data_IF_010095358021
#
_entry.id   IF_010095358021
#
_cell.length_a   1.000
_cell.length_b   1.000
_cell.length_c   1.000
_cell.angle_alpha   90.00
_cell.angle_beta   90.00
_cell.angle_gamma   90.00
#
_symmetry.space_group_name_H-M   'P 1'
#
loop_
_entity.id
_entity.type
_entity.pdbx_description
1 polymer ?
#
# COMPACT_ATOMS: atom_id res chain seq x y z
N UNK A 1 -11.46 11.46 -21.82
CA UNK A 1 -10.24 12.05 -21.65
C UNK A 1 -8.98 10.81 -22.35
N UNK A 2 -8.48 11.16 -23.47
CA UNK A 2 -8.00 10.44 -24.18
C UNK A 2 -6.11 10.37 -23.62
N UNK A 3 -5.68 9.57 -23.63
CA UNK A 3 -4.44 8.91 -23.17
C UNK A 3 -3.46 9.35 -24.48
N UNK A 4 -2.53 10.31 -23.67
CA UNK A 4 -1.58 11.27 -24.66
C UNK A 4 -0.18 10.02 -24.97
N UNK A 5 0.15 9.53 -25.81
CA UNK A 5 0.64 8.99 -26.27
C UNK A 5 2.37 9.42 -25.46
N UNK A 6 3.02 8.51 -25.12
CA UNK A 6 4.35 8.68 -24.62
C UNK A 6 5.32 9.25 -25.56
N UNK A 7 6.44 10.30 -25.66
CA UNK A 7 7.55 10.70 -26.35
C UNK A 7 8.59 10.69 -25.50
N UNK A 8 9.20 9.71 -25.48
CA UNK A 8 10.88 9.81 -25.25
C UNK A 8 11.32 11.40 -25.86
N UNK A 9 11.69 11.84 -23.93
CA UNK A 9 12.48 12.73 -24.57
C UNK A 9 14.08 12.81 -23.51
N UNK A 10 15.11 13.15 -23.89
CA UNK A 10 16.65 13.61 -23.97
C UNK A 10 16.43 14.60 -22.35
N UNK A 11 15.72 15.26 -22.11
CA UNK A 11 15.92 16.37 -21.18
C UNK A 11 15.38 15.64 -19.84
N UNK A 12 15.89 16.11 -19.01
CA UNK A 12 15.69 15.68 -17.19
C UNK A 12 13.89 16.20 -16.97
N UNK A 13 13.65 15.11 -16.42
CA UNK A 13 11.83 15.78 -16.03
C UNK A 13 12.07 16.47 -14.83
N UNK A 14 11.54 17.60 -15.31
CA UNK A 14 10.62 18.98 -14.49
C UNK A 14 9.26 18.35 -13.69
N UNK A 15 9.41 18.18 -12.12
CA UNK A 15 8.49 17.96 -11.52
C UNK A 15 7.55 18.97 -11.05
N UNK A 16 8.10 20.23 -11.66
CA UNK A 16 6.83 21.58 -11.46
C UNK A 16 5.83 21.15 -12.77
N UNK A 17 6.18 20.89 -13.98
CA UNK A 17 5.13 20.52 -15.02
C UNK A 17 4.09 20.21 -14.58
N UNK A 18 4.01 19.04 -13.50
CA UNK A 18 3.35 18.47 -13.31
C UNK A 18 1.59 18.99 -12.88
N UNK A 19 0.59 18.78 -13.48
CA UNK A 19 -0.83 19.81 -12.76
C UNK A 19 -0.98 18.88 -11.44
N UNK A 20 -1.22 20.21 -10.51
CA UNK A 20 -1.49 19.42 -9.09
C UNK A 20 -3.29 19.27 -8.78
N UNK A 21 -3.74 19.35 -10.22
CA UNK A 21 -5.67 19.55 -10.55
C UNK A 21 -5.90 17.72 -9.77
N UNK A 22 -6.38 17.94 -8.17
CA UNK A 22 -6.74 16.64 -7.53
C UNK A 22 -8.28 17.08 -7.67
N UNK A 23 -8.60 16.51 -8.76
CA UNK A 23 -10.57 16.98 -8.30
C UNK A 23 -10.96 15.93 -8.06
N UNK A 24 -11.27 16.53 -6.51
CA UNK A 24 -12.28 15.64 -5.76
C UNK A 24 -13.44 15.97 -6.18
N UNK A 25 -14.29 14.65 -6.83
CA UNK A 25 -15.40 14.05 -6.95
C UNK A 25 -16.03 14.28 -5.24
N UNK A 26 -16.67 15.20 -5.01
CA UNK A 26 -17.54 14.16 -3.70
C UNK A 26 -19.07 13.00 -3.77
N UNK A 27 -18.72 12.10 -2.86
CA UNK A 27 -19.67 10.82 -3.05
C UNK A 27 -20.52 11.63 -2.17
N UNK A 28 -21.60 11.57 -2.56
CA UNK A 28 -23.18 12.28 -2.10
C UNK A 28 -23.55 11.14 -0.37
N UNK A 29 -23.45 11.74 0.58
CA UNK A 29 -23.84 10.79 1.52
C UNK A 29 -25.59 10.26 1.90
N UNK A 30 -25.83 9.72 1.81
CA UNK A 30 -27.50 9.34 1.93
C UNK A 30 -27.51 8.96 3.35
N UNK A 31 -27.63 9.42 4.45
CA UNK A 31 -28.03 9.06 5.43
C UNK A 31 -29.70 8.87 6.01
N UNK A 32 -29.56 7.27 6.47
CA UNK A 32 -30.84 7.13 7.87
C UNK A 32 -30.69 6.75 9.24
N UNK A 33 -31.41 6.97 9.60
CA UNK A 33 -31.20 6.95 11.10
C UNK A 33 -31.61 5.62 11.95
N UNK A 34 -30.73 5.20 12.76
CA UNK A 34 -31.86 3.87 13.88
C UNK A 34 -30.58 3.66 15.00
N UNK A 35 -30.57 4.18 16.11
CA UNK A 35 -30.50 3.59 17.06
C UNK A 35 -29.69 2.70 18.05
N UNK A 36 -28.95 2.99 18.93
CA UNK A 36 -28.03 2.69 19.88
C UNK A 36 -28.98 1.16 20.17
N UNK A 37 -28.37 0.71 21.05
CA UNK A 37 -28.41 0.52 22.52
C UNK A 37 -27.16 0.01 23.13
N UNK A 38 -26.77 0.66 24.41
CA UNK A 38 -25.79 0.32 25.42
C UNK A 38 -25.41 -1.49 25.73
N UNK A 39 -24.04 -1.27 25.64
CA UNK A 39 -23.47 -2.56 26.14
C UNK A 39 -22.01 -2.28 26.38
N UNK A 40 -21.60 -2.76 27.80
CA UNK A 40 -20.31 -2.19 28.49
C UNK A 40 -19.31 -3.46 27.68
N UNK A 41 -18.46 -2.97 27.33
CA UNK A 41 -17.22 -3.91 26.79
C UNK A 41 -15.75 -2.80 26.61
N UNK A 42 -15.28 -3.67 27.02
CA UNK A 42 -13.90 -2.71 27.15
C UNK A 42 -13.13 -2.38 25.85
N UNK A 43 -12.26 -1.14 25.99
CA UNK A 43 -12.03 -0.70 24.22
C UNK A 43 -11.15 -2.35 23.84
N UNK A 44 -11.98 -2.65 22.80
CA UNK A 44 -11.32 -2.94 21.63
C UNK A 44 -10.63 -2.58 21.18
N UNK A 45 -9.17 -2.75 21.41
CA UNK A 45 -8.07 -1.63 20.55
C UNK A 45 -8.07 -1.90 19.27
N UNK A 46 -8.77 -0.40 18.48
CA UNK A 46 -9.07 -0.57 17.31
C UNK A 46 -7.59 -1.35 16.40
N UNK A 47 -8.26 -1.36 15.38
CA UNK A 47 -6.79 -2.20 14.39
C UNK A 47 -5.80 -1.25 14.87
N UNK A 48 -4.83 -1.73 14.78
CA UNK A 48 -3.27 -1.19 14.88
C UNK A 48 -3.25 -0.25 13.70
N UNK A 49 -3.02 1.17 13.75
CA UNK A 49 -2.72 2.20 13.16
C UNK A 49 -1.42 1.53 12.01
N UNK A 50 -1.74 1.08 10.89
CA UNK A 50 -0.78 0.62 9.94
C UNK A 50 0.38 0.08 10.13
N UNK A 51 0.80 2.07 10.44
CA UNK A 51 2.44 2.21 10.83
C UNK A 51 3.05 1.50 12.29
N UNK A 52 1.76 1.12 13.28
CA UNK A 52 2.81 0.94 14.20
C UNK A 52 2.81 -0.78 13.47
N UNK A 53 2.27 -1.46 13.14
CA UNK A 53 2.15 -2.79 12.68
C UNK A 53 3.64 -3.40 11.27
N UNK A 54 3.63 -2.31 10.72
CA UNK A 54 4.60 -2.02 9.64
C UNK A 54 5.81 -2.35 10.41
N UNK A 55 6.09 -0.83 11.42
CA UNK A 55 7.33 -0.59 12.19
C UNK A 55 7.57 -2.23 12.90
N UNK A 56 6.50 -2.85 13.62
CA UNK A 56 7.28 -4.17 14.30
C UNK A 56 7.14 -5.50 13.28
N UNK A 57 7.06 -5.44 11.95
CA UNK A 57 7.50 -6.15 11.05
C UNK A 57 8.25 -6.21 10.46
N UNK A 58 9.20 -5.01 9.96
CA UNK A 58 10.48 -4.78 9.72
C UNK A 58 11.53 -4.83 10.55
N UNK A 59 10.88 -4.35 11.90
CA UNK A 59 12.12 -4.13 12.93
C UNK A 59 12.37 -6.04 13.27
N UNK A 60 11.46 -6.65 12.74
CA UNK A 60 11.76 -8.15 12.96
C UNK A 60 12.47 -9.07 11.98
N UNK A 61 13.19 -8.38 11.13
CA UNK A 61 13.79 -8.75 9.71
C UNK A 61 15.48 -8.04 10.06
N UNK A 62 16.17 -9.07 10.52
CA UNK A 62 17.49 -8.69 10.90
C UNK A 62 18.24 -8.48 9.75
N UNK A 63 18.02 -7.71 8.50
CA UNK A 63 18.49 -7.27 7.28
C UNK A 63 18.31 -6.16 7.65
N UNK A 64 16.87 -5.85 7.72
CA UNK A 64 16.73 -4.03 7.70
C UNK A 64 16.94 -3.43 9.53
N UNK A 65 18.11 -3.85 9.83
CA UNK A 65 18.43 -3.39 10.99
C UNK A 65 19.20 -2.38 11.21
N UNK A 66 20.25 -2.36 10.03
CA UNK A 66 21.02 -0.98 9.79
C UNK A 66 20.12 0.24 9.31
N UNK A 67 18.63 0.05 8.70
CA UNK A 67 17.92 1.09 8.18
C UNK A 67 17.15 2.11 9.45
N UNK A 68 17.66 1.85 10.42
CA UNK A 68 16.88 2.48 11.30
C UNK A 68 15.56 2.76 11.31
N UNK A 69 14.87 4.23 11.93
CA UNK A 69 13.77 4.12 12.14
C UNK A 69 12.81 4.12 10.80
N UNK A 70 11.75 3.34 10.56
CA UNK A 70 10.68 3.80 9.42
C UNK A 70 10.41 5.09 9.88
N UNK A 71 9.99 5.62 8.83
CA UNK A 71 9.43 7.01 8.74
C UNK A 71 8.28 7.02 7.94
N UNK A 72 7.97 6.22 6.57
CA UNK A 72 6.09 5.84 6.76
C UNK A 72 5.62 4.38 5.40
N UNK A 73 4.76 3.97 5.42
CA UNK A 73 4.47 3.11 4.89
C UNK A 73 3.59 3.64 4.00
N UNK A 74 3.38 3.65 2.72
CA UNK A 74 2.36 3.85 1.96
C UNK A 74 1.14 2.94 1.72
N UNK A 75 0.22 3.40 1.26
CA UNK A 75 -0.99 2.12 0.98
C UNK A 75 -0.79 1.30 0.07
N UNK A 76 -1.15 0.00 -0.04
CA UNK A 76 -1.15 -1.20 -0.43
C UNK A 76 -1.50 -0.94 -2.16
N UNK A 77 -0.86 -1.10 -2.82
CA UNK A 77 -0.99 -0.99 -4.86
C UNK A 77 -1.26 -2.29 -5.09
N UNK A 78 -1.90 -2.91 -5.61
CA UNK A 78 -2.11 -3.77 -6.86
C UNK A 78 -1.39 -3.87 -7.90
N UNK A 79 -0.72 -4.86 -8.39
CA UNK A 79 0.09 -4.95 -9.31
C UNK A 79 -0.25 -6.30 -10.58
N UNK A 80 -0.81 -6.60 -9.44
CA UNK A 80 -1.88 -7.78 -10.62
C UNK A 80 -3.56 -7.49 -10.85
N UNK A 81 -3.95 -8.06 -12.08
CA UNK A 81 -5.38 -7.37 -12.54
C UNK A 81 -6.21 -8.43 -11.40
N UNK A 82 -7.57 -8.19 -10.84
CA UNK A 82 -8.18 -9.23 -9.91
C UNK A 82 -8.55 -10.31 -10.66
N UNK A 83 -8.80 -11.40 -9.85
CA UNK A 83 -8.72 -12.52 -10.56
C UNK A 83 -8.01 -13.74 -11.30
N UNK A 84 -6.21 -13.05 -11.33
CA UNK A 84 -5.34 -13.67 -11.92
C UNK A 84 -4.81 -15.10 -10.61
N UNK A 85 -4.06 -15.68 -11.72
CA UNK A 85 -3.23 -16.91 -10.33
C UNK A 85 -3.17 -16.17 -9.22
N UNK A 86 -2.25 -14.52 -9.37
CA UNK A 86 -1.49 -14.71 -8.18
C UNK A 86 -2.04 -13.01 -8.08
N UNK A 87 -2.29 -12.74 -6.92
CA UNK A 87 -2.32 -11.60 -6.30
C UNK A 87 -1.17 -11.05 -6.05
N UNK A 88 -0.78 -9.76 -6.51
CA UNK A 88 0.52 -9.33 -5.24
C UNK A 88 0.23 -7.72 -5.27
N UNK A 89 0.38 -7.61 -4.36
CA UNK A 89 -0.17 -5.99 -4.18
C UNK A 89 1.76 -5.52 -3.16
N UNK A 90 1.67 -4.39 -3.21
CA UNK A 90 3.30 -3.95 -3.10
C UNK A 90 2.96 -2.76 -1.99
N UNK A 91 3.71 -2.47 -1.02
CA UNK A 91 3.68 -2.01 0.37
C UNK A 91 5.22 -0.84 0.07
N UNK A 92 5.00 0.37 0.15
CA UNK A 92 6.41 1.23 0.20
C UNK A 92 6.63 1.77 1.71
N UNK A 93 7.89 1.14 1.77
CA UNK A 93 8.34 1.88 3.21
C UNK A 93 9.26 2.80 2.71
N UNK A 94 9.48 4.05 3.57
CA UNK A 94 10.70 4.90 3.66
C UNK A 94 11.14 5.13 4.69
N UNK A 95 12.51 4.60 4.86
CA UNK A 95 13.48 5.28 6.15
C UNK A 95 13.95 6.06 5.26
N UNK A 96 15.04 6.96 6.35
CA UNK A 96 16.19 8.33 5.94
C UNK A 96 16.83 7.92 4.78
N UNK A 97 17.49 6.76 4.76
CA UNK A 97 18.42 6.55 3.45
C UNK A 97 18.25 5.45 2.80
N UNK A 98 17.06 4.92 2.95
CA UNK A 98 16.34 3.33 2.49
C UNK A 98 14.90 3.69 1.84
N UNK A 99 14.37 2.85 1.12
CA UNK A 99 13.01 2.55 0.43
C UNK A 99 12.66 1.04 0.45
N UNK A 100 12.39 0.40 1.22
CA UNK A 100 11.78 -1.01 0.81
C UNK A 100 10.61 -1.12 0.44
N UNK A 101 10.81 -2.24 -0.80
CA UNK A 101 9.26 -2.68 -1.20
C UNK A 101 8.95 -4.14 -0.44
N UNK A 102 8.08 -3.88 0.08
CA UNK A 102 7.27 -5.21 0.56
C UNK A 102 5.96 -6.04 -0.58
N UNK A 103 6.26 -7.02 -0.80
CA UNK A 103 5.31 -7.47 -1.85
C UNK A 103 4.97 -8.38 -1.18
N UNK A 104 3.18 -8.34 -1.28
CA UNK A 104 2.49 -9.38 -0.50
C UNK A 104 1.80 -10.53 -1.64
N UNK A 105 2.52 -11.57 -1.65
CA UNK A 105 2.13 -12.43 -3.04
C UNK A 105 1.28 -13.56 -2.58
N UNK A 106 -0.02 -13.59 -2.93
CA UNK A 106 -0.95 -14.47 -2.77
C UNK A 106 -1.38 -15.50 -3.54
N UNK A 107 -0.69 -17.06 -3.72
CA UNK A 107 -0.91 -17.75 -4.67
C UNK A 107 -2.23 -18.61 -4.92
N UNK A 108 -3.40 -18.31 -5.57
CA UNK A 108 -4.67 -18.37 -5.87
C UNK A 108 -4.85 -19.94 -6.28
N UNK A 109 -4.25 -20.87 -6.80
CA UNK A 109 -4.05 -22.20 -7.53
C UNK A 109 -3.28 -22.94 -6.13
N UNK A 110 -4.38 -23.60 -5.52
CA UNK A 110 -4.42 -24.70 -4.94
C UNK A 110 -3.29 -25.98 -5.14
N UNK A 111 -3.42 -26.21 -6.45
CA UNK A 111 -2.73 -27.54 -7.06
C UNK A 111 -1.48 -27.16 -7.22
N UNK A 112 -0.86 -25.99 -6.90
CA UNK A 112 0.66 -25.40 -7.42
C UNK A 112 1.04 -24.76 -6.00
N UNK A 113 2.44 -25.15 -5.83
CA UNK A 113 3.47 -24.86 -4.51
C UNK A 113 3.93 -23.86 -5.23
N UNK A 114 4.40 -22.44 -4.41
CA UNK A 114 5.16 -21.93 -4.96
C UNK A 114 6.75 -21.53 -4.05
N UNK A 115 7.84 -21.90 -4.59
CA UNK A 115 9.10 -22.04 -3.40
C UNK A 115 9.89 -20.70 -4.12
N UNK A 116 10.88 -20.16 -3.01
CA UNK A 116 11.60 -19.01 -3.51
C UNK A 116 11.49 -18.37 -4.30
N UNK A 117 9.86 -17.18 -4.23
CA UNK A 117 9.79 -16.50 -4.75
C UNK A 117 10.24 -15.17 -4.55
N UNK A 118 10.68 -14.29 -6.19
CA UNK A 118 11.27 -13.28 -6.24
C UNK A 118 10.96 -12.58 -6.92
N UNK A 119 11.03 -10.85 -6.93
CA UNK A 119 10.81 -9.96 -7.50
C UNK A 119 11.99 -9.18 -8.17
N UNK A 120 12.24 -9.17 -9.16
CA UNK A 120 13.45 -8.32 -10.09
C UNK A 120 12.66 -6.97 -10.78
#
# INVERSE_FOLDING_TARGET
>A
MSLKTYVPSEQPFDITSVPREVKSQPLAEKKAPGKKPTGLGAPLAGPPSSGDAYERLLSSIPEFSSFGKLFKSSAPVELTEAETEYAINVVKHIFDSHVVFQYNCINTISEQLLENVTTI
#
